data_IF_796784879027
#
_entry.id   IF_796784879027
#
_cell.length_a   1.000
_cell.length_b   1.000
_cell.length_c   1.000
_cell.angle_alpha   90.00
_cell.angle_beta   90.00
_cell.angle_gamma   90.00
#
_symmetry.space_group_name_H-M   'P 1'
#
loop_
_entity.id
_entity.type
_entity.pdbx_description
1 polymer ?
#
# COMPACT_ATOMS: atom_id res chain seq x y z
N UNK A 1 19.58 7.05 -6.10
CA UNK A 1 18.26 6.59 -6.46
C UNK A 1 17.67 5.16 -6.80
N UNK A 2 17.06 4.55 -6.41
CA UNK A 2 16.49 3.39 -7.09
C UNK A 2 15.03 3.27 -6.47
N UNK A 3 14.40 2.54 -8.23
CA UNK A 3 12.96 2.10 -7.94
C UNK A 3 12.49 1.14 -7.20
N UNK A 4 11.91 0.55 -6.29
CA UNK A 4 11.25 -0.19 -5.63
C UNK A 4 10.17 -0.47 -6.06
N UNK A 5 9.58 -1.36 -6.00
CA UNK A 5 7.91 -2.20 -5.70
C UNK A 5 7.40 -2.21 -4.53
N UNK A 6 6.74 -1.48 -4.02
CA UNK A 6 6.28 -2.06 -2.51
C UNK A 6 4.45 -2.00 -2.49
N UNK A 7 4.44 -2.70 -1.32
CA UNK A 7 3.20 -3.04 -0.63
C UNK A 7 2.68 -2.26 0.31
N UNK A 8 1.45 -1.82 -0.25
CA UNK A 8 0.76 -1.00 0.75
C UNK A 8 -0.55 -1.27 1.29
N UNK A 9 -0.92 -1.49 2.31
CA UNK A 9 -2.63 -1.53 2.82
C UNK A 9 -3.72 0.04 2.80
N UNK A 10 -4.59 0.34 2.59
CA UNK A 10 -4.90 1.32 2.76
C UNK A 10 -6.69 1.14 3.14
N UNK A 11 -6.87 2.10 4.26
CA UNK A 11 -8.43 1.83 4.67
C UNK A 11 -8.58 0.84 5.64
N UNK A 12 -9.74 0.63 6.73
CA UNK A 12 -9.61 -0.22 7.55
C UNK A 12 -11.12 -1.23 7.92
N UNK A 13 -10.80 -2.11 8.09
CA UNK A 13 -12.28 -3.24 8.50
C UNK A 13 -12.76 -3.67 6.91
N UNK A 14 -14.23 -3.18 6.72
CA UNK A 14 -14.70 -3.65 5.64
C UNK A 14 -13.73 -2.55 4.44
N UNK A 15 -13.39 -1.75 4.66
CA UNK A 15 -12.81 -0.95 3.86
C UNK A 15 -11.49 -1.37 3.38
N UNK A 16 -10.66 -2.06 4.12
CA UNK A 16 -9.27 -2.37 3.91
C UNK A 16 -9.18 -2.72 2.31
N UNK A 17 -7.99 -2.33 1.84
CA UNK A 17 -7.51 -2.53 0.65
C UNK A 17 -6.01 -2.80 0.55
N UNK A 18 -5.68 -3.67 -0.06
CA UNK A 18 -3.91 -4.23 -0.23
C UNK A 18 -3.73 -3.37 -1.80
N UNK A 19 -2.70 -2.97 -2.21
CA UNK A 19 -2.43 -2.31 -3.32
C UNK A 19 -1.29 -2.58 -3.84
N UNK A 20 -0.86 -3.77 -4.48
CA UNK A 20 0.72 -4.34 -4.96
C UNK A 20 1.51 -2.98 -5.98
N UNK A 21 2.55 -3.74 -5.98
CA UNK A 21 3.38 -3.00 -7.03
C UNK A 21 3.79 -1.87 -7.18
N UNK A 22 3.44 -0.89 -6.02
CA UNK A 22 3.37 0.17 -6.50
C UNK A 22 5.14 0.98 -6.02
N UNK A 23 5.22 1.51 -7.38
CA UNK A 23 6.42 2.50 -7.25
C UNK A 23 6.75 3.07 -6.44
N UNK A 24 8.23 2.72 -5.53
CA UNK A 24 8.63 3.93 -4.72
C UNK A 24 10.07 4.38 -5.18
N UNK A 25 10.46 5.64 -5.12
CA UNK A 25 11.68 5.71 -4.91
C UNK A 25 12.27 5.53 -3.66
N UNK A 26 13.32 5.27 -3.75
CA UNK A 26 13.94 5.41 -2.45
C UNK A 26 15.69 5.73 -2.32
N UNK A 27 16.05 6.65 -1.49
CA UNK A 27 17.73 6.88 -1.57
C UNK A 27 18.59 6.25 -0.34
N UNK A 28 19.89 5.56 -1.22
CA UNK A 28 20.53 4.76 -0.26
C UNK A 28 21.48 5.48 0.61
N UNK A 29 21.64 7.14 0.11
CA UNK A 29 22.19 7.75 0.89
C UNK A 29 21.74 8.24 2.15
N UNK A 30 20.42 8.60 2.00
CA UNK A 30 19.64 9.51 3.34
C UNK A 30 18.65 9.07 4.08
N UNK A 31 18.53 7.75 3.21
CA UNK A 31 17.10 6.64 3.61
C UNK A 31 15.80 7.23 3.51
N UNK A 32 15.57 8.24 2.34
CA UNK A 32 14.35 8.79 2.64
C UNK A 32 13.97 7.38 1.93
N UNK A 33 12.20 7.96 1.08
CA UNK A 33 11.65 6.79 0.17
C UNK A 33 10.24 8.17 -0.09
N UNK A 34 10.19 7.91 -1.26
CA UNK A 34 8.84 8.82 -1.40
C UNK A 34 8.32 8.27 -2.87
N UNK A 35 6.73 8.69 -2.72
CA UNK A 35 5.99 8.23 -4.42
C UNK A 35 6.05 9.74 -4.99
N UNK A 36 6.26 9.45 -6.21
CA UNK A 36 5.90 10.23 -7.14
C UNK A 36 4.63 10.98 -7.07
N UNK A 37 4.30 12.13 -7.90
CA UNK A 37 3.30 12.74 -7.88
C UNK A 37 2.30 11.95 -8.66
N UNK A 38 2.75 11.53 -9.99
CA UNK A 38 1.85 10.42 -11.03
C UNK A 38 1.51 9.21 -10.25
N UNK A 39 2.16 8.62 -9.29
CA UNK A 39 1.97 7.22 -7.98
C UNK A 39 1.28 7.68 -7.33
N UNK A 40 0.95 8.94 -6.53
CA UNK A 40 -0.17 9.28 -6.00
C UNK A 40 -1.47 9.54 -6.44
N UNK A 41 -1.26 9.65 -7.06
CA UNK A 41 -2.52 9.83 -8.18
C UNK A 41 -3.36 9.12 -9.07
N UNK A 42 -2.54 7.85 -9.14
CA UNK A 42 -3.14 6.34 -9.30
C UNK A 42 -3.65 5.58 -8.21
N UNK A 43 -2.77 5.45 -6.95
CA UNK A 43 -3.63 5.18 -6.10
C UNK A 43 -4.85 5.85 -5.63
N UNK A 44 -4.76 7.00 -5.71
CA UNK A 44 -6.26 7.48 -5.56
C UNK A 44 -7.42 6.72 -6.53
N UNK A 45 -6.96 6.66 -7.59
CA UNK A 45 -7.81 6.33 -9.09
C UNK A 45 -8.10 4.79 -8.92
N UNK A 46 -7.29 3.98 -8.38
CA UNK A 46 -7.24 2.69 -7.87
C UNK A 46 -8.52 2.68 -6.46
N UNK A 47 -8.00 3.31 -5.44
CA UNK A 47 -9.39 3.82 -4.46
C UNK A 47 -10.25 3.52 -4.91
N UNK A 48 -10.79 4.83 -5.75
CA UNK A 48 -12.00 5.32 -6.04
C UNK A 48 -12.63 4.21 -7.32
N UNK A 49 -11.88 3.53 -8.05
CA UNK A 49 -12.51 2.47 -8.77
C UNK A 49 -12.20 1.35 -7.90
N UNK A 50 -12.36 1.14 -6.64
CA UNK A 50 -12.07 -0.53 -6.00
C UNK A 50 -12.74 -1.72 -6.86
N UNK A 51 -13.84 -1.35 -6.80
CA UNK A 51 -14.73 -2.43 -7.22
C UNK A 51 -13.98 -2.95 -8.39
N UNK A 52 -13.84 -1.84 -9.87
CA UNK A 52 -13.10 -2.25 -10.88
C UNK A 52 -12.29 -3.13 -11.31
N UNK A 53 -11.50 -2.44 -9.97
CA UNK A 53 -9.82 -3.09 -10.93
C UNK A 53 -9.18 -4.17 -9.83
N UNK A 54 -9.83 -4.14 -8.28
CA UNK A 54 -9.40 -5.04 -7.01
C UNK A 54 -9.98 -6.21 -7.12
N UNK A 55 -8.95 -7.05 -6.91
CA UNK A 55 -9.77 -8.88 -7.12
C UNK A 55 -9.76 -8.87 -5.53
N UNK A 56 -10.16 -9.86 -5.05
CA UNK A 56 -10.45 -10.34 -3.56
C UNK A 56 -9.26 -11.47 -3.61
N UNK A 57 -8.70 -11.69 -2.47
CA UNK A 57 -7.84 -12.30 -1.98
C UNK A 57 -7.72 -12.89 -0.46
N UNK A 58 -7.55 -13.79 -0.47
CA UNK A 58 -7.76 -14.72 1.33
C UNK A 58 -6.31 -13.86 1.37
N UNK A 59 -5.75 -13.20 2.91
CA UNK A 59 -4.59 -12.94 3.13
C UNK A 59 -4.49 -13.30 4.54
N UNK A 60 -3.27 -14.13 5.02
CA UNK A 60 -3.36 -13.71 6.91
C UNK A 60 -3.50 -12.58 7.09
N UNK A 61 -4.27 -12.76 8.42
CA UNK A 61 -4.17 -11.09 9.13
C UNK A 61 -4.15 -11.19 11.04
N UNK A 62 -3.11 -10.91 11.05
CA UNK A 62 -2.45 -11.25 12.62
C UNK A 62 -2.78 -9.73 13.53
N UNK A 63 -3.26 -10.03 14.29
CA UNK A 63 -3.30 -8.84 15.53
C UNK A 63 -2.10 -8.98 16.43
N UNK A 64 -1.93 -7.81 16.87
CA UNK A 64 -1.01 -7.79 18.81
C UNK A 64 -2.07 -8.20 19.76
N UNK A 65 -1.83 -9.27 20.43
CA UNK A 65 -2.67 -9.05 21.52
C UNK A 65 -1.85 -8.18 22.18
N UNK A 66 -2.34 -7.13 22.83
CA UNK A 66 -1.94 -6.32 23.59
C UNK A 66 -2.57 -6.67 25.40
N UNK A 67 -3.65 -7.39 25.02
CA UNK A 67 -4.56 -7.69 26.36
C UNK A 67 -3.72 -8.46 27.44
N UNK A 68 -2.68 -9.00 26.65
CA UNK A 68 -1.97 -9.92 27.55
C UNK A 68 -0.54 -9.36 28.04
N UNK A 69 -0.45 -8.28 27.93
CA UNK A 69 0.43 -7.32 28.77
C UNK A 69 -0.52 -6.73 30.21
#
# INVERSE_FOLDING_TARGET
MQLECVTRSFGQGADLMVIERIPMWSCASCGESYFTAHTMHEIERIKALRKSVAKSRSVPVAQFEAAAA
#
